data_IF_997237831685
#
_entry.id   IF_997237831685
#
_cell.length_a   1.000
_cell.length_b   1.000
_cell.length_c   1.000
_cell.angle_alpha   90.00
_cell.angle_beta   90.00
_cell.angle_gamma   90.00
#
_symmetry.space_group_name_H-M   'P 1'
#
loop_
_entity.id
_entity.type
_entity.pdbx_description
1 polymer ?
#
# COMPACT_ATOMS: atom_id res chain seq x y z
N UNK A 1 -11.16 -12.58 -24.51
CA UNK A 1 -10.39 -14.05 -23.72
C UNK A 1 -9.85 -14.05 -22.11
N UNK A 2 -9.63 -12.38 -21.30
CA UNK A 2 -9.45 -12.28 -20.32
C UNK A 2 -10.79 -12.48 -18.74
N UNK A 3 -11.87 -12.06 -19.54
CA UNK A 3 -13.28 -12.20 -18.95
C UNK A 3 -13.52 -13.87 -18.49
N UNK A 4 -12.96 -14.26 -19.96
CA UNK A 4 -13.56 -16.25 -19.79
C UNK A 4 -12.57 -16.80 -18.87
N UNK A 5 -11.06 -16.41 -18.41
CA UNK A 5 -10.90 -16.71 -17.63
C UNK A 5 -11.15 -16.13 -16.32
N UNK A 6 -11.37 -15.53 -16.16
CA UNK A 6 -12.31 -14.62 -15.23
C UNK A 6 -13.04 -15.31 -14.52
N UNK A 7 -14.13 -15.84 -15.40
CA UNK A 7 -14.74 -16.80 -14.88
C UNK A 7 -14.84 -17.85 -14.74
N UNK A 8 -13.63 -18.82 -15.06
CA UNK A 8 -12.95 -20.14 -14.95
C UNK A 8 -12.44 -19.98 -13.44
N UNK A 9 -11.68 -18.99 -13.20
CA UNK A 9 -11.25 -18.87 -12.24
C UNK A 9 -12.32 -18.36 -10.61
N UNK A 10 -13.57 -17.98 -11.05
CA UNK A 10 -14.51 -18.16 -10.22
C UNK A 10 -15.24 -19.38 -9.72
N UNK A 11 -15.27 -19.98 -10.49
CA UNK A 11 -15.42 -21.54 -10.59
C UNK A 11 -14.95 -22.51 -9.71
N UNK A 12 -13.70 -21.85 -10.18
CA UNK A 12 -12.75 -22.63 -9.76
C UNK A 12 -12.48 -22.60 -8.00
N UNK A 13 -12.42 -21.25 -7.73
CA UNK A 13 -12.99 -20.70 -6.51
C UNK A 13 -13.84 -21.40 -5.88
N UNK A 14 -14.87 -21.31 -6.38
CA UNK A 14 -16.54 -21.72 -5.46
C UNK A 14 -16.34 -23.44 -5.37
N UNK A 15 -15.41 -23.98 -6.42
CA UNK A 15 -15.39 -25.14 -5.89
C UNK A 15 -14.00 -26.04 -5.08
N UNK A 16 -13.06 -24.90 -5.07
CA UNK A 16 -12.06 -25.16 -3.83
C UNK A 16 -13.01 -24.92 -2.69
N UNK A 17 -13.48 -23.61 -1.96
CA UNK A 17 -14.38 -23.22 -1.06
C UNK A 17 -15.21 -24.59 -0.57
N UNK A 18 -16.00 -24.97 -1.51
CA UNK A 18 -17.03 -25.95 -1.19
C UNK A 18 -16.27 -27.61 -1.25
N UNK A 19 -15.24 -27.35 -1.56
CA UNK A 19 -14.53 -28.97 -0.81
C UNK A 19 -13.59 -28.64 0.73
N UNK A 20 -12.73 -27.31 0.59
CA UNK A 20 -11.95 -27.76 1.81
C UNK A 20 -12.65 -26.81 2.71
N UNK A 21 -13.82 -26.01 2.81
CA UNK A 21 -14.97 -25.20 3.50
C UNK A 21 -15.62 -25.18 3.58
N UNK A 22 -16.56 -26.83 3.58
CA UNK A 22 -17.68 -27.56 2.78
C UNK A 22 -19.25 -26.30 4.13
N UNK A 23 -18.71 -26.60 5.46
CA UNK A 23 -19.05 -25.87 6.52
C UNK A 23 -19.76 -24.33 6.33
N UNK A 24 -18.28 -23.39 6.20
CA UNK A 24 -18.81 -21.83 6.13
C UNK A 24 -19.13 -21.76 4.71
N UNK A 25 -18.95 -22.70 3.93
CA UNK A 25 -19.92 -22.25 2.18
C UNK A 25 -20.76 -22.45 2.32
N UNK A 26 -21.08 -23.62 3.24
CA UNK A 26 -23.19 -23.89 2.63
C UNK A 26 -23.71 -22.72 3.96
N UNK A 27 -23.07 -22.00 5.11
CA UNK A 27 -23.69 -21.29 5.91
C UNK A 27 -23.65 -19.58 4.89
N UNK A 28 -22.43 -19.43 4.30
CA UNK A 28 -22.55 -18.22 2.79
C UNK A 28 -23.21 -18.04 2.32
N UNK A 29 -23.96 -19.48 1.74
CA UNK A 29 -24.77 -19.53 0.85
C UNK A 29 -26.14 -19.46 1.62
N UNK A 30 -26.38 -19.83 3.04
CA UNK A 30 -27.85 -19.91 3.23
C UNK A 30 -27.54 -18.28 3.84
N UNK A 31 -26.93 -17.21 4.23
CA UNK A 31 -26.93 -16.16 4.44
C UNK A 31 -27.40 -15.02 3.15
N UNK A 32 -27.24 -15.80 1.93
CA UNK A 32 -27.69 -15.18 0.72
C UNK A 32 -28.90 -15.67 0.58
N UNK A 33 -29.40 -16.36 1.29
CA UNK A 33 -30.91 -17.09 0.99
C UNK A 33 -30.68 -18.35 -0.08
N UNK A 34 -29.33 -18.59 -0.43
CA UNK A 34 -29.29 -19.77 -1.67
C UNK A 34 -29.35 -21.26 -1.19
N UNK A 35 -30.00 -21.84 -2.04
CA UNK A 35 -30.56 -23.14 -1.38
C UNK A 35 -29.24 -23.97 -2.39
N UNK A 36 -28.80 -25.09 -1.81
CA UNK A 36 -28.06 -26.29 -2.44
C UNK A 36 -28.64 -26.97 -3.29
N UNK A 37 -27.76 -27.57 -4.02
CA UNK A 37 -26.78 -27.50 -4.97
C UNK A 37 -26.80 -26.22 -6.07
N UNK A 38 -25.80 -25.39 -6.12
CA UNK A 38 -25.62 -24.45 -6.95
C UNK A 38 -24.86 -24.73 -8.21
N UNK A 39 -25.76 -24.57 -9.42
CA UNK A 39 -25.12 -24.87 -10.85
C UNK A 39 -24.61 -23.33 -11.63
N UNK A 40 -23.47 -23.85 -11.13
CA UNK A 40 -22.77 -22.35 -12.16
C UNK A 40 -22.48 -21.51 -11.24
N UNK A 41 -21.80 -21.27 -10.66
CA UNK A 41 -21.88 -20.12 -9.26
C UNK A 41 -20.92 -19.02 -10.17
N UNK A 42 -20.78 -18.67 -11.14
CA UNK A 42 -20.29 -17.35 -11.89
C UNK A 42 -21.50 -16.95 -12.76
N UNK A 43 -22.56 -17.36 -12.91
CA UNK A 43 -23.90 -17.27 -12.92
C UNK A 43 -24.71 -16.49 -11.92
N UNK A 44 -24.19 -16.82 -10.81
CA UNK A 44 -24.96 -15.59 -9.80
C UNK A 44 -24.86 -14.41 -9.51
N UNK A 45 -25.96 -13.39 -9.60
CA UNK A 45 -26.12 -11.83 -9.43
C UNK A 45 -24.02 -11.82 -8.40
N UNK A 46 -23.71 -10.36 -9.17
CA UNK A 46 -22.78 -10.48 -8.64
C UNK A 46 -22.33 -9.31 -7.36
N UNK A 47 -24.02 -8.94 -6.42
CA UNK A 47 -23.75 -8.81 -5.44
C UNK A 47 -23.98 -10.14 -4.69
N UNK A 48 -24.11 -11.11 -5.03
CA UNK A 48 -24.57 -12.37 -4.10
C UNK A 48 -23.17 -12.50 -4.08
N UNK A 49 -22.56 -13.14 -5.12
CA UNK A 49 -20.83 -12.88 -5.52
C UNK A 49 -20.03 -12.66 -4.27
N UNK A 50 -20.11 -11.18 -4.29
CA UNK A 50 -19.83 -10.49 -3.50
C UNK A 50 -19.68 -10.70 -1.47
N UNK A 51 -20.88 -10.86 -1.25
CA UNK A 51 -21.79 -11.21 0.05
C UNK A 51 -21.15 -13.08 0.32
N UNK A 52 -20.80 -13.34 -0.78
CA UNK A 52 -20.28 -14.98 -0.56
C UNK A 52 -18.76 -14.38 0.11
N UNK A 53 -17.88 -14.06 -1.12
CA UNK A 53 -16.90 -13.75 -1.01
C UNK A 53 -16.05 -12.91 0.44
N UNK A 54 -17.47 -11.81 1.05
CA UNK A 54 -16.92 -11.20 2.50
C UNK A 54 -17.21 -12.26 3.35
N UNK A 55 -17.75 -13.25 3.58
CA UNK A 55 -17.41 -14.31 4.36
C UNK A 55 -16.78 -14.71 4.52
N UNK A 56 -15.84 -14.58 3.31
CA UNK A 56 -14.09 -15.74 3.22
C UNK A 56 -13.12 -14.63 3.04
N UNK A 57 -13.79 -13.08 3.38
CA UNK A 57 -12.15 -12.28 3.42
C UNK A 57 -11.67 -12.44 1.88
N UNK A 58 -11.93 -12.46 1.10
CA UNK A 58 -11.50 -12.49 -0.18
C UNK A 58 -11.75 -11.37 -0.76
N UNK A 59 -11.33 -10.77 -2.01
CA UNK A 59 -11.86 -9.59 -3.05
C UNK A 59 -12.15 -10.61 -4.41
N UNK A 60 -12.97 -9.94 -5.17
CA UNK A 60 -13.29 -10.40 -6.35
C UNK A 60 -12.26 -10.53 -7.25
N UNK A 61 -11.62 -9.48 -6.71
CA UNK A 61 -9.99 -8.80 -7.65
C UNK A 61 -8.84 -10.08 -8.02
N UNK A 62 -8.61 -10.53 -6.59
CA UNK A 62 -7.85 -11.46 -5.98
C UNK A 62 -8.01 -13.22 -6.57
N UNK A 63 -10.02 -13.37 -6.70
CA UNK A 63 -10.35 -14.36 -7.00
C UNK A 63 -10.49 -14.67 -8.29
N UNK A 64 -10.77 -13.26 -9.41
CA UNK A 64 -10.40 -12.92 -10.74
C UNK A 64 -9.37 -13.08 -11.01
N UNK A 65 -7.98 -13.01 -10.45
CA UNK A 65 -6.09 -13.25 -10.73
C UNK A 65 -6.02 -14.51 -10.56
N UNK A 66 -6.79 -14.98 -9.61
CA UNK A 66 -6.26 -16.74 -9.02
C UNK A 66 -5.05 -16.57 -8.53
N UNK A 67 -5.08 -15.46 -7.56
CA UNK A 67 -4.39 -15.41 -6.84
C UNK A 67 -4.16 -15.86 -5.10
N UNK A 68 -5.65 -16.69 -4.57
CA UNK A 68 -6.02 -16.57 -3.46
C UNK A 68 -5.19 -17.65 -2.65
N UNK A 69 -4.64 -17.04 -1.01
CA UNK A 69 -4.05 -17.75 -0.39
C UNK A 69 -5.24 -18.37 0.38
N UNK A 70 -5.20 -19.73 0.35
CA UNK A 70 -6.40 -20.58 1.03
C UNK A 70 -6.19 -21.22 2.15
N UNK A 71 -4.76 -21.51 2.42
CA UNK A 71 -3.92 -21.17 3.93
C UNK A 71 -4.18 -20.38 5.18
N UNK A 72 -4.11 -18.87 4.34
CA UNK A 72 -4.25 -18.01 4.81
C UNK A 72 -5.98 -17.61 5.64
N UNK A 73 -6.66 -17.80 4.47
CA UNK A 73 -8.19 -18.23 4.76
C UNK A 73 -8.76 -18.68 5.37
N UNK A 74 -8.42 -19.92 5.64
CA UNK A 74 -8.48 -21.24 6.83
C UNK A 74 -8.56 -20.85 7.84
N UNK A 75 -6.95 -19.86 7.92
CA UNK A 75 -6.95 -19.72 9.33
C UNK A 75 -7.69 -18.62 10.12
N UNK A 76 -7.67 -17.66 9.09
CA UNK A 76 -8.66 -16.40 9.45
C UNK A 76 -10.36 -16.82 9.22
N UNK A 77 -10.71 -18.10 9.02
CA UNK A 77 -11.96 -18.47 8.85
C UNK A 77 -12.14 -19.43 10.46
N UNK A 78 -10.98 -19.88 10.97
CA UNK A 78 -10.94 -20.34 12.39
C UNK A 78 -10.45 -18.95 13.72
N UNK A 79 -10.22 -17.78 13.16
CA UNK A 79 -10.61 -17.00 13.90
C UNK A 79 -8.51 -16.67 14.48
N UNK A 80 -7.68 -17.16 13.50
CA UNK A 80 -6.41 -17.03 13.63
C UNK A 80 -6.12 -15.66 13.16
N UNK A 81 -5.33 -14.96 13.56
CA UNK A 81 -4.27 -14.27 13.20
C UNK A 81 -2.98 -14.31 11.98
N UNK A 82 -3.94 -14.65 10.84
CA UNK A 82 -3.05 -15.09 9.33
C UNK A 82 -2.71 -14.11 8.56
N UNK A 83 -1.13 -13.70 7.58
CA UNK A 83 -1.19 -13.10 6.75
C UNK A 83 0.04 -14.00 5.85
N UNK A 84 -0.41 -13.52 4.43
CA UNK A 84 0.39 -14.72 3.72
C UNK A 84 1.85 -14.50 3.90
N UNK A 85 2.18 -15.68 3.58
CA UNK A 85 3.98 -16.13 3.51
C UNK A 85 4.72 -15.30 2.78
N UNK A 86 4.17 -14.74 1.49
CA UNK A 86 5.37 -13.45 0.99
C UNK A 86 5.38 -12.33 1.70
N UNK A 87 4.69 -11.98 2.64
CA UNK A 87 4.91 -10.51 3.42
C UNK A 87 6.17 -10.98 4.54
N UNK A 88 6.40 -12.18 4.87
CA UNK A 88 7.49 -12.86 5.66
C UNK A 88 9.12 -12.33 4.89
N UNK A 89 8.83 -12.28 3.45
CA UNK A 89 10.01 -12.42 3.02
C UNK A 89 10.24 -11.33 2.51
N UNK A 90 11.90 -11.01 3.21
CA UNK A 90 12.95 -9.81 2.39
C UNK A 90 12.90 -8.97 3.83
N UNK A 91 13.95 -7.62 3.35
CA UNK A 91 14.21 -6.89 4.60
C UNK A 91 13.38 -6.34 5.47
N UNK A 92 13.95 -7.30 6.24
CA UNK A 92 13.28 -6.75 7.73
C UNK A 92 11.66 -6.66 8.44
N UNK A 93 11.19 -7.63 8.94
CA UNK A 93 10.16 -8.21 9.66
C UNK A 93 9.59 -6.75 10.64
N UNK A 94 9.19 -5.94 10.39
CA UNK A 94 7.78 -5.77 11.52
C UNK A 94 6.52 -5.48 10.56
N UNK A 95 5.52 -6.34 10.62
CA UNK A 95 4.04 -5.85 11.34
C UNK A 95 4.34 -4.84 12.28
N UNK A 96 3.98 -4.11 12.43
CA UNK A 96 2.90 -2.97 12.08
C UNK A 96 3.10 -1.62 12.41
N UNK A 97 3.26 -0.94 11.24
CA UNK A 97 2.62 0.59 11.62
C UNK A 97 2.39 1.53 10.33
N UNK A 98 3.12 1.53 9.05
CA UNK A 98 2.53 2.09 7.76
C UNK A 98 1.70 1.53 6.94
N UNK A 99 1.77 -0.04 6.96
CA UNK A 99 0.15 -0.51 6.08
C UNK A 99 -0.74 -0.16 6.80
N UNK A 100 -1.41 -0.46 8.30
CA UNK A 100 -2.57 -0.02 9.03
C UNK A 100 -2.81 1.71 8.56
N UNK A 101 -2.13 2.56 8.94
CA UNK A 101 -1.97 4.09 8.50
C UNK A 101 -2.22 4.27 6.92
N UNK A 102 -1.85 3.74 6.15
CA UNK A 102 -2.33 3.74 4.34
C UNK A 102 -3.94 3.17 4.18
N UNK A 103 -3.86 2.02 5.07
CA UNK A 103 -5.62 1.58 4.95
C UNK A 103 -6.45 2.67 5.39
N UNK A 104 -5.78 3.20 6.73
CA UNK A 104 -6.67 4.73 7.18
C UNK A 104 -6.70 5.77 6.28
N UNK A 105 -5.73 6.26 5.48
CA UNK A 105 -5.73 7.15 4.50
C UNK A 105 -6.52 6.48 3.35
N UNK A 106 -6.73 5.49 2.83
CA UNK A 106 -7.70 5.03 2.33
C UNK A 106 -9.12 5.32 2.47
N UNK A 107 -9.26 4.88 3.24
CA UNK A 107 -10.69 5.18 3.90
C UNK A 107 -11.21 6.62 4.17
N UNK A 108 -10.10 7.64 4.85
CA UNK A 108 -10.52 8.91 4.91
C UNK A 108 -10.61 9.61 3.77
N UNK A 109 -9.77 9.39 2.64
CA UNK A 109 -9.60 9.49 0.86
C UNK A 109 -11.08 9.24 -0.19
N UNK A 110 -11.23 8.10 0.30
CA UNK A 110 -12.28 7.26 -0.51
C UNK A 110 -13.37 6.61 0.23
N UNK A 111 -13.32 5.82 0.86
CA UNK A 111 -14.48 5.04 1.85
C UNK A 111 -13.94 4.08 2.40
N UNK A 112 -14.78 3.69 3.81
CA UNK A 112 -14.24 2.49 4.65
C UNK A 112 -14.69 1.32 3.32
N UNK A 113 -15.38 0.83 2.33
CA UNK A 113 -15.66 -0.23 1.69
C UNK A 113 -14.54 -0.39 0.71
N UNK A 114 -13.71 0.81 0.56
CA UNK A 114 -12.69 0.89 -0.26
C UNK A 114 -11.53 0.05 0.01
N UNK A 115 -11.04 0.84 1.44
CA UNK A 115 -10.31 0.52 2.41
C UNK A 115 -10.28 -1.06 2.93
N UNK A 116 -12.08 -1.79 3.06
CA UNK A 116 -11.90 -3.27 3.55
C UNK A 116 -11.81 -3.46 2.47
N UNK A 117 -12.14 -3.67 1.22
CA UNK A 117 -11.48 -3.99 -0.16
C UNK A 117 -10.03 -4.16 -0.15
N UNK A 118 -9.09 -3.25 0.02
CA UNK A 118 -7.78 -3.48 -0.23
C UNK A 118 -7.23 -4.35 0.54
N UNK A 119 -7.84 -4.90 2.11
CA UNK A 119 -7.61 -5.51 2.92
C UNK A 119 -8.01 -7.35 2.83
N UNK A 120 -9.11 -6.80 2.43
CA UNK A 120 -9.37 -8.51 1.60
C UNK A 120 -8.81 -8.64 0.24
N UNK A 121 -7.85 -7.66 -0.81
CA UNK A 121 -7.20 -7.73 -1.75
C UNK A 121 -5.87 -8.59 -0.98
N UNK A 122 -5.71 -7.91 0.00
CA UNK A 122 -4.00 -8.39 0.06
C UNK A 122 -4.09 -9.78 1.37
N UNK A 123 -5.47 -9.90 1.45
CA UNK A 123 -5.61 -11.12 2.58
C UNK A 123 -5.46 -10.63 4.60
N UNK A 124 -5.42 -9.22 5.13
CA UNK A 124 -4.67 -9.06 6.40
C UNK A 124 -5.29 -8.89 7.68
N UNK A 125 -6.64 -10.15 7.82
CA UNK A 125 -7.85 -9.58 8.55
C UNK A 125 -6.94 -9.59 9.94
N UNK A 126 -7.34 -8.30 10.52
CA UNK A 126 -7.70 -8.15 12.36
C UNK A 126 -5.86 -8.09 12.67
N UNK A 127 -5.50 -8.00 11.94
CA UNK A 127 -3.48 -7.62 11.85
C UNK A 127 -3.91 -5.72 11.96
N UNK A 128 -4.56 -4.82 11.61
CA UNK A 128 -5.06 -3.58 11.48
C UNK A 128 -4.97 -2.63 12.72
N UNK A 129 -5.34 -3.38 13.85
CA UNK A 129 -5.39 -2.59 14.81
C UNK A 129 -4.15 -2.49 16.11
N UNK A 130 -3.15 -3.30 15.78
CA UNK A 130 -2.18 -2.99 16.39
C UNK A 130 -1.18 -1.91 15.99
N UNK A 131 -0.46 -0.97 17.01
CA UNK A 131 0.14 -0.14 16.60
C UNK A 131 1.21 -0.97 17.33
N UNK A 132 2.17 -1.04 16.35
CA UNK A 132 3.67 -1.24 16.79
C UNK A 132 4.25 0.11 16.79
N UNK A 133 6.01 -0.22 17.04
CA UNK A 133 7.26 0.61 16.15
C UNK A 133 7.41 0.56 15.18
N UNK A 134 7.57 0.71 14.01
CA UNK A 134 9.16 1.03 13.04
C UNK A 134 9.49 -0.26 12.31
N UNK A 135 8.29 -0.82 11.53
CA UNK A 135 9.47 -1.22 10.15
C UNK A 135 7.84 -1.48 9.15
N UNK A 136 8.47 -1.23 7.72
CA UNK A 136 7.66 -0.97 6.72
C UNK A 136 7.51 -2.41 5.67
N UNK A 137 7.05 -2.79 6.05
CA UNK A 137 6.51 -4.31 4.69
C UNK A 137 6.40 -3.47 3.00
N UNK A 138 7.24 -3.68 2.69
CA UNK A 138 7.34 -2.84 1.16
C UNK A 138 6.68 -3.95 0.17
N UNK A 139 6.78 -5.74 0.26
CA UNK A 139 5.78 -6.53 -0.60
C UNK A 139 3.86 -6.18 -0.42
N UNK A 140 3.75 -5.76 1.27
CA UNK A 140 2.63 -5.25 1.07
C UNK A 140 2.08 -4.12 0.51
N UNK A 141 2.80 -3.10 1.19
CA UNK A 141 2.87 -1.69 0.66
C UNK A 141 2.76 -1.73 -0.84
N UNK A 142 3.73 -2.49 -1.60
CA UNK A 142 2.93 -2.40 -3.00
C UNK A 142 2.16 -2.96 -3.72
N UNK A 143 1.69 -3.96 -3.50
CA UNK A 143 0.44 -4.63 -3.45
C UNK A 143 -0.69 -3.60 -3.30
N UNK A 144 -1.12 -3.13 -2.20
CA UNK A 144 -1.75 -1.78 -2.10
C UNK A 144 -1.88 -1.17 -2.82
N UNK A 145 -0.17 -0.27 -3.31
CA UNK A 145 -0.58 0.71 -4.20
C UNK A 145 -0.94 -0.13 -5.66
N UNK A 146 0.12 -1.00 -5.86
CA UNK A 146 -0.69 -1.49 -7.14
C UNK A 146 -1.72 -1.76 -7.19
N UNK A 147 -3.49 -1.95 -6.35
CA UNK A 147 -4.49 -2.28 -6.40
C UNK A 147 -5.10 -0.87 -6.58
N UNK A 148 -4.44 0.37 -6.01
CA UNK A 148 -5.39 1.41 -5.65
C UNK A 148 -4.99 2.39 -7.38
N UNK A 149 -3.23 1.86 -7.83
CA UNK A 149 -3.03 2.61 -9.06
C UNK A 149 -4.36 1.93 -9.80
N UNK A 150 -4.07 0.93 -10.40
CA UNK A 150 -4.78 -0.16 -11.21
C UNK A 150 -6.76 0.62 -11.13
N UNK A 151 -7.25 0.50 -10.31
CA UNK A 151 -8.55 1.15 -10.19
C UNK A 151 -9.10 2.42 -9.57
N UNK A 152 -8.05 3.29 -9.35
CA UNK A 152 -7.93 4.70 -8.68
C UNK A 152 -7.27 5.52 -9.53
N UNK A 153 -6.01 5.19 -10.48
CA UNK A 153 -5.14 5.60 -10.85
C UNK A 153 -3.69 6.11 -9.95
N UNK A 154 -2.69 6.49 -10.56
CA UNK A 154 -1.76 7.14 -10.33
C UNK A 154 -1.79 8.20 -9.03
N UNK A 155 -3.05 9.19 -9.30
CA UNK A 155 -2.91 10.60 -8.63
C UNK A 155 -3.68 10.38 -7.36
N UNK A 156 -4.31 9.15 -6.98
CA UNK A 156 -4.77 9.01 -5.66
C UNK A 156 -3.49 8.35 -5.13
N UNK A 157 -2.74 7.03 -5.60
CA UNK A 157 -1.66 7.09 -4.71
C UNK A 157 -0.54 8.11 -4.27
N UNK A 158 -0.46 8.85 -5.03
CA UNK A 158 0.14 10.33 -4.74
C UNK A 158 -0.43 10.97 -3.64
N UNK A 159 -1.57 11.47 -3.47
CA UNK A 159 -2.44 11.87 -2.69
C UNK A 159 -2.30 11.00 -1.67
N UNK A 160 -2.75 9.86 -1.61
CA UNK A 160 -2.63 8.99 -0.07
C UNK A 160 -1.19 8.84 0.33
N UNK A 161 -0.39 8.97 -0.51
CA UNK A 161 0.99 9.15 0.15
C UNK A 161 1.45 10.73 0.75
N UNK A 162 0.87 11.59 0.47
CA UNK A 162 1.06 13.15 1.10
C UNK A 162 -0.09 13.35 1.95
N UNK A 163 -1.18 12.58 2.43
CA UNK A 163 -1.83 12.61 3.49
C UNK A 163 -0.75 12.26 4.69
N UNK A 164 -0.36 10.82 4.43
CA UNK A 164 0.23 9.89 4.76
C UNK A 164 1.66 10.46 5.85
N UNK A 165 2.28 11.52 5.00
CA UNK A 165 3.31 12.55 5.45
C UNK A 165 3.13 13.63 6.00
N UNK A 166 1.61 14.18 5.95
CA UNK A 166 1.34 15.07 6.70
C UNK A 166 1.11 14.76 8.45
N UNK A 167 0.29 13.53 8.09
CA UNK A 167 0.04 12.62 9.53
C UNK A 167 1.53 12.60 9.71
N UNK A 168 2.40 11.96 9.41
CA UNK A 168 3.65 11.97 10.68
C UNK A 168 4.56 12.65 10.41
N UNK A 169 4.47 13.70 9.70
CA UNK A 169 5.10 15.12 9.98
C UNK A 169 4.44 16.00 10.98
N UNK A 170 3.56 15.78 11.08
CA UNK A 170 2.12 16.67 12.26
C UNK A 170 2.80 16.38 13.58
N UNK A 171 2.89 15.08 13.49
CA UNK A 171 3.26 14.75 14.77
C UNK A 171 4.84 15.10 15.54
N UNK A 172 5.58 15.46 14.57
CA UNK A 172 7.30 15.79 14.48
C UNK A 172 7.15 17.15 14.77
N UNK A 173 6.20 18.18 14.02
CA UNK A 173 6.52 19.99 13.64
C UNK A 173 6.64 20.69 14.90
N UNK A 174 6.21 19.95 16.28
CA UNK A 174 6.16 20.22 17.51
C UNK A 174 7.97 20.67 18.44
N UNK A 175 8.26 19.08 18.01
CA UNK A 175 9.57 18.69 18.21
C UNK A 175 10.82 19.57 16.96
N UNK A 176 10.58 19.91 16.01
CA UNK A 176 11.15 20.80 15.36
C UNK A 176 11.28 22.19 15.09
N UNK A 177 9.81 23.07 16.01
CA UNK A 177 9.75 24.07 16.23
C UNK A 177 11.18 24.13 16.78
N UNK A 178 11.96 25.48 15.82
CA UNK A 178 12.76 26.29 16.44
C UNK A 178 14.19 25.88 15.40
N UNK A 179 14.00 24.69 15.30
CA UNK A 179 15.86 23.64 14.46
C UNK A 179 15.09 24.30 12.83
N UNK A 180 14.10 24.26 12.40
CA UNK A 180 13.66 24.80 11.16
C UNK A 180 13.83 25.69 10.91
N UNK A 181 14.89 26.55 9.97
CA UNK A 181 15.16 27.55 9.56
C UNK A 181 15.19 27.86 8.06
N UNK A 182 15.49 27.19 7.74
CA UNK A 182 15.28 27.13 6.13
C UNK A 182 14.69 25.94 5.36
N UNK A 183 14.50 25.63 4.26
CA UNK A 183 14.27 24.22 3.58
C UNK A 183 15.41 22.92 3.54
N UNK A 184 17.00 23.59 3.94
CA UNK A 184 17.63 22.52 4.04
C UNK A 184 17.59 21.66 5.54
N UNK A 185 17.38 22.80 6.28
CA UNK A 185 17.42 22.13 7.76
C UNK A 185 15.95 21.25 7.73
N UNK A 186 15.12 21.34 7.16
CA UNK A 186 13.43 21.19 7.26
C UNK A 186 13.80 19.62 6.67
N UNK A 187 14.62 19.68 5.46
CA UNK A 187 15.37 18.34 4.28
C UNK A 187 15.81 17.15 5.23
N UNK A 188 16.92 17.83 5.98
CA UNK A 188 17.61 17.02 6.74
C UNK A 188 17.05 16.29 7.75
N UNK A 189 16.00 16.99 8.69
CA UNK A 189 15.12 16.39 10.09
C UNK A 189 14.20 15.35 9.51
N UNK A 190 13.85 15.68 7.91
CA UNK A 190 12.83 14.91 7.21
C UNK A 190 13.74 13.48 6.99
N UNK A 191 14.76 13.66 6.09
CA UNK A 191 15.78 12.70 5.66
C UNK A 191 15.94 11.64 6.61
N UNK A 192 16.74 12.15 7.52
CA UNK A 192 16.92 11.59 9.52
C UNK A 192 15.87 11.00 10.01
N UNK A 193 14.75 11.75 10.33
CA UNK A 193 14.46 11.12 11.49
C UNK A 193 12.56 10.44 11.11
N UNK A 194 12.19 11.22 9.80
CA UNK A 194 11.29 10.41 9.24
C UNK A 194 10.82 9.64 8.28
N UNK A 195 11.47 9.86 7.12
CA UNK A 195 11.21 8.79 6.13
C UNK A 195 12.22 7.83 6.02
N UNK A 196 13.09 7.66 6.83
CA UNK A 196 13.58 5.80 7.27
C UNK A 196 13.18 5.14 8.21
N UNK A 197 11.50 5.94 8.96
CA UNK A 197 10.94 5.31 8.92
C UNK A 197 9.19 5.03 7.96
N UNK A 198 9.12 5.58 6.99
CA UNK A 198 8.22 5.53 6.11
C UNK A 198 8.47 4.31 4.91
N UNK A 199 7.68 4.37 3.85
CA UNK A 199 7.93 4.17 2.27
C UNK A 199 9.44 4.28 2.05
N UNK A 200 10.49 5.27 2.81
CA UNK A 200 11.81 5.56 2.44
C UNK A 200 12.99 4.71 3.83
N UNK A 201 12.47 3.60 4.30
CA UNK A 201 13.49 2.92 5.02
C UNK A 201 14.41 2.30 4.66
N UNK A 202 13.92 1.76 3.50
CA UNK A 202 14.66 0.42 2.51
C UNK A 202 15.06 1.16 1.24
N UNK A 203 16.04 2.60 1.47
CA UNK A 203 16.57 3.73 0.77
C UNK A 203 17.65 4.44 1.74
N UNK A 204 19.12 4.01 0.69
CA UNK A 204 19.87 5.30 1.65
C UNK A 204 19.65 6.75 0.97
N UNK A 205 18.77 7.30 1.42
CA UNK A 205 18.39 8.51 1.19
C UNK A 205 19.64 9.52 1.44
N UNK A 206 19.86 10.76 0.59
CA UNK A 206 20.52 11.89 0.87
C UNK A 206 20.05 12.67 0.15
N UNK A 207 19.97 14.20 0.75
CA UNK A 207 20.09 15.56 0.15
C UNK A 207 21.28 15.55 -0.66
N UNK A 208 21.12 16.02 -2.25
CA UNK A 208 22.22 15.89 -3.20
C UNK A 208 22.30 17.84 -3.40
N UNK A 209 21.36 18.44 -3.74
CA UNK A 209 21.28 20.01 -3.31
C UNK A 209 20.07 20.70 -2.74
N UNK A 210 20.60 21.95 -1.89
CA UNK A 210 19.08 22.77 -2.00
C UNK A 210 19.86 24.29 -2.31
N UNK A 211 18.28 24.49 -3.06
CA UNK A 211 18.52 25.72 -3.95
C UNK A 211 17.26 26.82 -3.11
N UNK A 212 16.97 27.96 -3.14
CA UNK A 212 16.49 28.55 -2.11
C UNK A 212 14.71 27.84 -2.53
N UNK A 213 14.18 27.83 -3.72
CA UNK A 213 12.89 27.33 -4.38
C UNK A 213 12.99 26.02 -4.57
N UNK A 214 14.15 25.37 -4.38
CA UNK A 214 14.27 23.88 -5.01
C UNK A 214 15.29 22.35 -4.03
N UNK A 215 14.86 22.02 -3.77
CA UNK A 215 15.78 20.25 -3.38
C UNK A 215 15.57 18.88 -4.41
N UNK A 216 16.98 18.90 -4.39
CA UNK A 216 17.25 17.28 -5.25
C UNK A 216 17.36 16.43 -3.98
N UNK A 217 16.82 15.35 -4.09
CA UNK A 217 17.12 13.86 -3.29
C UNK A 217 17.00 13.10 -4.10
N UNK A 218 17.91 11.84 -3.29
CA UNK A 218 18.31 10.79 -4.07
C UNK A 218 18.32 9.47 -3.03
N UNK A 219 18.07 8.63 -3.59
CA UNK A 219 17.55 6.92 -3.09
C UNK A 219 18.44 6.33 -3.67
N UNK A 220 19.52 5.58 -3.43
CA UNK A 220 19.90 4.32 -3.75
C UNK A 220 19.42 3.25 -2.74
N UNK A 221 18.51 2.18 -3.44
CA UNK A 221 18.09 0.83 -2.78
C UNK A 221 19.42 0.47 -1.76
N UNK A 222 18.76 -0.12 -0.26
CA UNK A 222 19.73 -0.94 0.38
C UNK A 222 19.85 -2.20 -0.10
N UNK A 223 21.33 -3.21 0.06
CA UNK A 223 21.36 -4.73 -0.88
C UNK A 223 20.15 -5.52 -0.32
N UNK A 224 19.29 -5.26 1.12
CA UNK A 224 18.24 -6.13 0.95
C UNK A 224 17.01 -6.08 -0.01
N UNK A 225 16.71 -4.62 -0.14
CA UNK A 225 15.61 -4.05 -1.58
C UNK A 225 16.45 -4.66 -2.83
N UNK A 226 17.52 -4.65 -3.00
CA UNK A 226 17.74 -5.28 -4.36
C UNK A 226 17.75 -6.99 -4.35
N UNK A 227 17.66 -7.84 -2.87
CA UNK A 227 17.64 -9.32 -3.09
C UNK A 227 15.90 -9.49 -3.33
N UNK A 228 15.13 -8.52 -2.63
CA UNK A 228 13.84 -8.68 -2.31
C UNK A 228 13.37 -8.35 -3.95
N UNK A 229 13.70 -7.65 -4.68
CA UNK A 229 13.52 -7.34 -5.99
C UNK A 229 14.18 -7.80 -7.14
N UNK A 230 15.02 -8.29 -7.02
CA UNK A 230 15.42 -9.16 -7.84
C UNK A 230 15.09 -10.59 -8.32
N UNK A 231 14.24 -11.40 -7.20
CA UNK A 231 13.30 -12.54 -6.64
C UNK A 231 12.21 -11.90 -7.65
N UNK A 232 11.75 -10.77 -7.53
CA UNK A 232 10.61 -10.15 -7.49
C UNK A 232 10.12 -9.27 -9.11
N UNK A 233 11.19 -9.08 -9.76
CA UNK A 233 11.23 -8.25 -10.81
C UNK A 233 11.17 -6.86 -10.98
N UNK A 234 12.47 -6.07 -10.54
CA UNK A 234 12.42 -4.45 -10.61
C UNK A 234 11.35 -3.97 -9.07
N UNK A 235 12.13 -2.96 -8.64
CA UNK A 235 11.25 -2.12 -7.55
C UNK A 235 10.36 -1.04 -8.78
N UNK A 236 8.71 -1.87 -8.35
CA UNK A 236 7.14 -1.31 -9.12
C UNK A 236 7.14 0.16 -9.13
N UNK A 237 6.60 0.77 -9.79
CA UNK A 237 6.32 1.96 -10.28
C UNK A 237 4.94 2.72 -9.05
N UNK A 238 4.55 1.68 -8.43
CA UNK A 238 3.47 1.76 -7.63
C UNK A 238 3.98 2.75 -6.10
N UNK A 239 5.11 2.01 -5.91
CA UNK A 239 6.19 2.40 -4.44
C UNK A 239 6.84 3.59 -5.00
N UNK A 240 6.99 4.43 -6.29
CA UNK A 240 7.53 5.59 -6.55
C UNK A 240 6.56 6.62 -6.51
N UNK A 241 5.14 6.44 -7.63
CA UNK A 241 4.13 6.85 -6.92
C UNK A 241 3.73 7.42 -5.60
N UNK A 242 3.73 6.17 -4.93
CA UNK A 242 3.09 7.00 -3.48
C UNK A 242 4.37 7.65 -2.36
N UNK A 243 5.81 7.48 -3.15
CA UNK A 243 7.21 8.18 -2.39
C UNK A 243 7.25 9.57 -3.03
N UNK A 244 6.66 9.84 -4.52
CA UNK A 244 6.66 10.91 -4.69
C UNK A 244 5.42 12.59 -3.56
N UNK A 245 4.09 11.17 -3.58
CA UNK A 245 3.27 12.06 -2.67
C UNK A 245 4.00 12.42 -1.32
N UNK A 246 4.86 11.57 -0.62
CA UNK A 246 5.31 11.78 0.23
C UNK A 246 6.08 13.12 0.46
N UNK A 247 7.13 13.36 -0.72
CA UNK A 247 8.14 14.38 -0.99
C UNK A 247 7.28 15.58 -1.59
N UNK A 248 6.15 15.62 -1.91
CA UNK A 248 5.27 16.75 -2.40
C UNK A 248 4.93 17.63 -1.16
N UNK A 249 4.69 16.51 -0.47
CA UNK A 249 4.31 17.63 1.14
C UNK A 249 4.82 18.59 1.75
N UNK A 250 6.51 18.02 1.79
CA UNK A 250 7.72 18.70 2.66
C UNK A 250 7.79 20.34 2.54
N UNK A 251 7.68 20.95 1.27
CA UNK A 251 7.46 22.08 1.54
C UNK A 251 6.30 22.56 2.11
N UNK A 252 5.57 22.19 2.46
CA UNK A 252 4.16 22.82 2.82
C UNK A 252 4.31 23.43 4.76
N UNK A 253 4.96 22.58 5.18
CA UNK A 253 5.34 22.29 6.74
C UNK A 253 6.32 23.92 6.88
N UNK A 254 6.84 24.26 6.03
CA UNK A 254 7.88 25.60 6.06
C UNK A 254 6.55 26.75 5.50
N UNK A 255 5.08 26.32 4.86
CA UNK A 255 4.87 27.18 4.41
C UNK A 255 5.24 27.66 2.92
N UNK A 256 5.98 26.89 2.54
CA UNK A 256 5.86 26.62 0.54
C UNK A 256 4.83 25.85 0.23
N UNK A 257 4.47 26.22 -1.09
CA UNK A 257 3.82 25.36 -2.07
C UNK A 257 4.56 24.45 -2.82
N UNK A 258 4.28 23.31 -2.60
CA UNK A 258 5.33 22.73 -4.05
C UNK A 258 4.57 22.98 -5.25
N UNK A 259 5.51 23.07 -6.54
CA UNK A 259 5.18 24.07 -7.92
C UNK A 259 4.88 22.56 -8.61
N UNK A 260 6.18 21.99 -8.42
CA UNK A 260 6.76 20.69 -9.01
C UNK A 260 7.24 19.98 -8.12
N UNK A 261 7.14 18.09 -9.12
CA UNK A 261 8.15 17.27 -8.54
C UNK A 261 8.39 16.71 -9.87
N UNK A 262 9.53 16.66 -9.98
CA UNK A 262 10.16 15.39 -11.43
C UNK A 262 11.38 14.72 -10.64
N UNK A 263 10.82 13.91 -11.73
CA UNK A 263 11.65 12.33 -10.88
C UNK A 263 12.66 12.47 -12.23
N UNK A 264 14.02 12.56 -11.72
CA UNK A 264 15.10 12.75 -12.65
C UNK A 264 15.56 11.55 -12.90
N UNK A 265 16.06 10.11 -11.93
CA UNK A 265 16.50 8.83 -12.08
C UNK A 265 15.59 7.94 -11.47
N UNK A 266 15.21 6.57 -11.70
CA UNK A 266 14.14 5.97 -11.46
C UNK A 266 14.41 4.34 -11.63
N UNK A 267 14.66 3.54 -10.62
CA UNK A 267 15.49 2.04 -10.44
C UNK A 267 14.53 1.24 -11.09
N UNK A 268 12.89 1.36 -11.46
CA UNK A 268 12.06 1.18 -12.22
C UNK A 268 12.17 0.99 -13.78
N UNK A 269 12.95 2.24 -13.97
CA UNK A 269 13.80 2.13 -15.33
C UNK A 269 15.58 1.35 -15.38
N UNK A 270 15.83 0.85 -14.84
CA UNK A 270 16.76 0.60 -14.62
C UNK A 270 18.34 1.46 -14.01
N UNK A 271 17.42 2.40 -13.90
CA UNK A 271 18.68 3.04 -12.86
C UNK A 271 19.24 2.51 -11.58
N UNK A 272 20.26 3.56 -11.36
CA UNK A 272 20.97 2.33 -9.48
C UNK A 272 20.40 3.53 -8.54
N UNK A 273 19.31 4.21 -8.78
CA UNK A 273 18.92 4.65 -7.76
C UNK A 273 18.08 6.28 -8.22
N UNK A 274 16.96 6.12 -6.97
CA UNK A 274 15.52 7.26 -7.47
C UNK A 274 16.02 8.70 -7.34
N UNK A 275 15.46 9.46 -8.12
CA UNK A 275 16.21 10.92 -7.81
C UNK A 275 15.20 11.81 -8.10
N UNK A 276 15.04 12.74 -6.93
CA UNK A 276 13.90 13.66 -7.17
C UNK A 276 13.97 15.22 -7.27
N UNK A 277 13.82 15.85 -8.02
CA UNK A 277 14.01 17.31 -7.68
C UNK A 277 12.50 18.00 -7.81
N UNK A 278 12.32 18.35 -6.34
CA UNK A 278 11.39 19.41 -5.69
C UNK A 278 11.27 21.34 -5.64
N UNK A 279 10.28 21.42 -6.84
CA UNK A 279 10.47 22.75 -6.96
C UNK A 279 9.51 23.30 -5.85
N UNK A 280 9.75 24.38 -5.06
CA UNK A 280 8.33 25.08 -4.47
C UNK A 280 8.72 26.40 -4.37
N UNK A 281 7.31 27.17 -3.76
CA UNK A 281 7.60 28.69 -3.64
C UNK A 281 6.88 29.22 -2.30
N UNK A 282 7.37 30.28 -1.76
CA UNK A 282 6.59 30.64 -0.53
C UNK A 282 5.40 31.02 -0.97
N UNK A 283 4.56 30.62 0.27
CA UNK A 283 3.38 30.79 0.21
C UNK A 283 2.58 31.74 1.19
N UNK A 284 3.54 31.82 2.51
CA UNK A 284 3.83 33.22 3.12
C UNK A 284 4.86 32.79 3.80
N UNK A 285 5.52 34.05 4.55
CA UNK A 285 6.41 34.06 5.18
C UNK A 285 6.09 33.22 6.48
N UNK A 286 7.14 33.11 7.16
CA UNK A 286 7.20 31.91 8.68
C UNK A 286 7.31 32.88 9.41
#
# INVERSE_FOLDING_TARGET
MELLQARDRIEQFFEEIQTSFEGHYKDALHSCGIETPVHGHSNLPASTIMNILNCFNVSLYKVAKGDVDYEVMEKQLRGEQAIPSRYFEGALYSLKSTPVNIINCISNSLSRDAANEVVKTVQIKGIEAQESDENVNLILLHDICDYLQTFYGKDLVASIGAQKAQQTIGQKVDKWRGKIKCLKTLMELFIDEVYPKTVGQNFNWKLQSVDENSFVIGGAPRPEVERTFKNAGLVPRSLEVLRKGYLQTLPSVIGHRTLAIHQISSISHGEKSDTYKIVSAVQKPF
#
